data_IF_402891366136
#
_entry.id   IF_402891366136
#
_cell.length_a   1.000
_cell.length_b   1.000
_cell.length_c   1.000
_cell.angle_alpha   90.00
_cell.angle_beta   90.00
_cell.angle_gamma   90.00
#
_symmetry.space_group_name_H-M   'P 1'
#
loop_
_entity.id
_entity.type
_entity.pdbx_description
1 polymer ?
#
# COMPACT_ATOMS: atom_id res chain seq x y z
N UNK A 1 7.29 -2.84 5.56
CA UNK A 1 7.44 -3.65 4.87
C UNK A 1 7.49 -4.82 4.81
N UNK A 2 7.11 -5.73 4.15
CA UNK A 2 7.17 -7.50 4.86
C UNK A 2 7.81 -8.17 3.30
N UNK A 3 8.71 -8.80 3.19
CA UNK A 3 8.67 -10.17 2.28
C UNK A 3 7.67 -11.00 2.53
N UNK A 4 7.08 -11.48 1.37
CA UNK A 4 6.23 -13.10 1.87
C UNK A 4 5.00 -12.65 2.34
N UNK A 5 4.33 -11.69 2.41
CA UNK A 5 2.96 -11.54 3.65
C UNK A 5 2.19 -12.51 2.86
N UNK A 6 1.65 -12.75 4.20
CA UNK A 6 0.20 -13.55 3.98
C UNK A 6 -0.50 -13.18 2.57
N UNK A 7 -0.69 -14.70 1.62
CA UNK A 7 -1.66 -14.40 0.50
C UNK A 7 -2.66 -15.64 0.30
N UNK A 8 -3.68 -14.98 0.16
CA UNK A 8 -4.91 -15.59 -0.40
C UNK A 8 -4.56 -16.53 -1.35
N UNK A 9 -4.88 -18.19 -1.80
CA UNK A 9 -5.07 -18.64 -3.02
C UNK A 9 -6.34 -18.76 -3.12
N UNK A 10 -6.83 -19.07 -4.72
CA UNK A 10 -8.21 -19.41 -5.09
C UNK A 10 -7.28 -21.04 -5.56
N UNK A 11 -7.80 -21.91 -4.90
CA UNK A 11 -7.69 -23.59 -5.47
C UNK A 11 -8.19 -23.93 -6.80
N UNK A 12 -9.14 -23.07 -7.34
CA UNK A 12 -9.63 -23.42 -9.13
C UNK A 12 -8.71 -22.55 -10.21
N UNK A 13 -8.54 -21.31 -9.59
CA UNK A 13 -7.65 -20.55 -10.94
C UNK A 13 -5.96 -20.25 -10.48
N UNK A 14 -5.50 -21.12 -9.36
CA UNK A 14 -4.43 -20.32 -9.05
C UNK A 14 -3.64 -19.18 -8.72
N UNK A 15 -4.64 -17.98 -8.80
CA UNK A 15 -4.77 -17.00 -8.45
C UNK A 15 -4.07 -16.57 -6.74
N UNK A 16 -3.22 -15.87 -6.86
CA UNK A 16 -2.63 -15.40 -5.35
C UNK A 16 -3.24 -14.20 -5.39
N UNK A 17 -3.76 -13.51 -4.04
CA UNK A 17 -4.06 -12.53 -3.81
C UNK A 17 -3.57 -11.85 -1.89
N UNK A 18 -3.38 -10.55 -1.69
CA UNK A 18 -2.51 -10.24 -0.28
C UNK A 18 -4.02 -10.56 0.25
N UNK A 19 -3.93 -11.75 1.62
CA UNK A 19 -4.64 -11.91 2.67
C UNK A 19 -4.52 -10.71 3.35
N UNK A 20 -5.92 -9.92 3.23
CA UNK A 20 -6.27 -8.37 4.02
C UNK A 20 -6.36 -8.44 5.23
N UNK A 21 -5.85 -7.44 6.20
CA UNK A 21 -6.11 -6.96 7.36
C UNK A 21 -7.75 -6.98 7.84
N UNK A 22 -8.19 -6.92 9.15
CA UNK A 22 -9.53 -6.12 9.39
C UNK A 22 -10.07 -5.06 8.35
N UNK A 23 -10.47 -3.87 8.48
CA UNK A 23 -10.73 -3.70 7.44
C UNK A 23 -9.87 -2.97 6.07
N UNK A 24 -9.43 -3.93 6.20
CA UNK A 24 -8.15 -3.60 4.58
C UNK A 24 -9.59 -4.05 3.72
N UNK A 25 -9.23 -2.91 2.55
CA UNK A 25 -9.91 -3.29 1.60
C UNK A 25 -8.97 -2.87 0.10
N UNK A 26 -8.96 -3.92 -0.61
CA UNK A 26 -8.20 -4.11 -1.69
C UNK A 26 -8.96 -2.92 -2.61
N UNK A 27 -8.42 -2.01 -3.31
CA UNK A 27 -8.59 -0.77 -4.28
C UNK A 27 -9.09 -1.35 -5.46
N UNK A 28 -7.69 -1.85 -6.14
CA UNK A 28 -7.42 -2.01 -7.27
C UNK A 28 -6.28 -3.42 -7.38
N UNK A 29 -6.45 -3.89 -8.57
CA UNK A 29 -5.25 -4.59 -9.03
C UNK A 29 -4.74 -4.93 -10.31
N UNK A 30 -3.44 -4.88 -10.24
CA UNK A 30 -2.17 -4.45 -12.38
C UNK A 30 -2.08 -5.84 -12.02
N UNK A 31 -2.05 -6.54 -12.99
CA UNK A 31 -1.20 -7.72 -13.70
C UNK A 31 -0.37 -7.18 -14.86
N UNK A 32 0.40 -7.58 -15.36
CA UNK A 32 1.19 -6.85 -16.55
C UNK A 32 2.34 -6.50 -15.98
N UNK A 33 2.62 -6.17 -14.41
CA UNK A 33 3.71 -5.02 -13.82
C UNK A 33 4.74 -5.87 -13.82
N UNK A 34 6.27 -5.01 -13.87
CA UNK A 34 7.74 -6.15 -13.31
C UNK A 34 7.73 -4.94 -12.40
N UNK A 35 8.09 -5.66 -11.31
CA UNK A 35 8.60 -5.01 -10.30
C UNK A 35 10.53 -4.92 -10.10
N UNK A 36 10.96 -3.95 -9.58
CA UNK A 36 12.56 -3.87 -9.28
C UNK A 36 12.62 -3.31 -7.66
N UNK A 37 13.14 -4.54 -6.94
CA UNK A 37 13.58 -3.93 -5.62
C UNK A 37 15.23 -3.82 -5.36
N UNK A 38 15.74 -2.79 -4.81
CA UNK A 38 16.88 -3.12 -4.12
C UNK A 38 17.23 -2.54 -3.08
N UNK A 39 18.08 -3.41 -2.09
CA UNK A 39 18.65 -2.80 -0.84
C UNK A 39 18.36 -3.74 -0.01
N UNK A 40 19.26 -3.22 1.49
CA UNK A 40 19.32 -4.00 2.32
C UNK A 40 17.89 -4.75 3.04
N UNK A 41 17.05 -4.05 2.59
CA UNK A 41 16.07 -4.54 3.26
C UNK A 41 14.99 -5.41 2.68
N UNK A 42 15.50 -6.16 1.46
CA UNK A 42 15.00 -7.58 0.97
C UNK A 42 15.63 -8.46 1.76
N UNK A 43 16.50 -8.76 2.54
CA UNK A 43 16.45 -9.99 3.23
C UNK A 43 17.48 -11.03 2.23
N UNK A 44 17.73 -10.62 1.13
CA UNK A 44 17.87 -11.56 0.19
C UNK A 44 19.73 -11.29 -0.23
N UNK A 45 20.09 -12.70 -0.57
CA UNK A 45 22.10 -12.58 -0.95
C UNK A 45 22.31 -12.07 -1.64
N UNK A 46 21.30 -11.05 -2.64
CA UNK A 46 21.61 -10.09 -3.71
C UNK A 46 21.13 -8.49 -3.64
N UNK A 47 20.46 -8.36 -1.94
CA UNK A 47 19.70 -7.69 -1.75
C UNK A 47 19.15 -6.93 -3.38
N UNK A 48 18.85 -7.55 -4.29
CA UNK A 48 17.69 -7.00 -5.50
C UNK A 48 17.10 -8.09 -6.12
N UNK A 49 15.87 -7.55 -6.06
CA UNK A 49 14.87 -8.50 -6.49
C UNK A 49 14.35 -8.16 -8.12
N UNK A 50 13.69 -8.55 -9.20
CA UNK A 50 13.40 -8.38 -10.39
C UNK A 50 12.43 -9.24 -11.17
N UNK A 51 11.24 -9.08 -11.15
CA UNK A 51 10.09 -10.01 -12.04
C UNK A 51 8.76 -9.51 -11.67
N UNK A 52 8.13 -10.31 -12.84
CA UNK A 52 6.65 -10.03 -13.59
C UNK A 52 5.72 -10.18 -12.23
N UNK A 53 4.95 -9.60 -12.17
CA UNK A 53 3.23 -10.00 -11.28
C UNK A 53 2.56 -9.01 -11.23
N UNK A 54 1.71 -9.20 -10.02
CA UNK A 54 0.53 -8.31 -9.84
C UNK A 54 0.58 -7.35 -8.80
N UNK A 55 0.31 -6.06 -9.27
CA UNK A 55 0.50 -5.05 -7.84
C UNK A 55 -0.86 -4.85 -7.37
N UNK A 56 -1.73 -5.25 -6.39
CA UNK A 56 -2.41 -4.83 -5.13
C UNK A 56 -2.51 -3.28 -4.68
N UNK A 57 -3.08 -2.77 -5.11
CA UNK A 57 -3.36 -1.35 -3.87
C UNK A 57 -4.47 -1.41 -3.21
N UNK A 58 -4.44 -1.30 -1.52
CA UNK A 58 -5.14 -1.42 -0.75
C UNK A 58 -5.48 0.07 -0.27
N UNK A 59 -6.36 0.22 0.61
CA UNK A 59 -6.59 1.75 1.41
C UNK A 59 -5.33 1.43 2.75
N UNK A 60 -4.60 1.01 2.65
CA UNK A 60 -2.93 0.72 3.36
C UNK A 60 -1.85 0.55 2.93
N UNK A 61 -1.38 -0.39 2.06
CA UNK A 61 -0.53 -0.83 1.70
C UNK A 61 -0.41 -1.29 -0.02
N UNK A 62 0.73 -1.31 -0.30
CA UNK A 62 0.61 -1.95 -1.84
C UNK A 62 1.22 -3.27 -1.40
N UNK A 63 0.76 -4.39 -2.36
CA UNK A 63 1.29 -5.76 -2.20
C UNK A 63 1.85 -5.97 -3.56
N UNK A 64 2.74 -6.77 -4.03
CA UNK A 64 3.10 -6.96 -5.19
C UNK A 64 3.42 -8.85 -5.03
N UNK A 65 2.84 -9.22 -6.19
CA UNK A 65 2.47 -11.14 -5.98
C UNK A 65 3.38 -11.26 -6.96
N UNK A 66 4.28 -12.10 -7.45
CA UNK A 66 4.87 -12.36 -8.60
C UNK A 66 3.99 -13.60 -9.04
N UNK A 67 4.23 -13.59 -10.50
CA UNK A 67 3.63 -14.40 -11.44
C UNK A 67 4.21 -16.50 -10.94
N UNK A 68 5.28 -15.88 -10.79
CA UNK A 68 6.54 -16.82 -9.76
C UNK A 68 7.13 -16.66 -8.86
N UNK A 69 6.86 -17.64 -8.09
CA UNK A 69 7.76 -17.97 -7.03
C UNK A 69 9.29 -17.45 -7.68
N UNK A 70 10.01 -16.97 -6.50
CA UNK A 70 11.40 -16.76 -7.33
C UNK A 70 12.30 -18.05 -6.31
N UNK A 71 12.51 -19.05 -6.62
CA UNK A 71 13.47 -20.15 -6.16
C UNK A 71 14.65 -20.00 -5.23
N UNK A 72 15.50 -18.62 -6.15
CA UNK A 72 16.66 -18.06 -5.64
C UNK A 72 17.05 -17.60 -4.61
N UNK A 73 15.96 -16.26 -4.67
CA UNK A 73 15.47 -15.44 -3.77
C UNK A 73 14.56 -16.18 -2.52
N UNK A 74 13.87 -17.26 -2.51
CA UNK A 74 12.80 -17.44 -1.64
C UNK A 74 11.51 -16.28 -1.81
N UNK A 75 11.39 -15.43 -2.85
CA UNK A 75 10.27 -14.66 -2.61
C UNK A 75 9.44 -14.77 -3.89
N UNK A 76 8.06 -15.01 -2.94
CA UNK A 76 6.76 -14.86 -4.07
C UNK A 76 5.98 -13.75 -4.25
N UNK A 77 6.44 -12.91 -2.70
CA UNK A 77 5.80 -11.32 -2.71
C UNK A 77 6.14 -10.37 -2.05
N UNK A 78 6.08 -9.04 -2.08
CA UNK A 78 6.65 -8.13 -1.09
C UNK A 78 5.43 -7.14 -0.95
N UNK A 79 5.41 -6.68 0.54
CA UNK A 79 4.40 -5.42 0.98
C UNK A 79 5.55 -4.02 1.00
N UNK A 80 4.93 -2.84 0.67
CA UNK A 80 5.06 -1.93 0.32
C UNK A 80 4.01 -1.01 1.70
N UNK A 81 3.83 -0.55 2.97
CA UNK A 81 2.85 0.11 3.53
C UNK A 81 3.14 1.83 3.19
N UNK A 82 1.74 2.39 2.67
CA UNK A 82 1.65 3.72 1.89
C UNK A 82 2.57 4.82 2.50
N UNK A 83 2.38 4.55 4.16
CA UNK A 83 2.37 5.17 5.30
C UNK A 83 3.83 5.83 5.12
N UNK A 84 4.58 4.49 4.59
CA UNK A 84 6.32 4.28 4.95
C UNK A 84 6.88 4.41 3.70
N UNK A 85 6.24 4.84 2.68
CA UNK A 85 6.56 5.20 1.19
C UNK A 85 7.16 6.51 1.21
N UNK A 86 8.41 7.14 0.40
CA UNK A 86 8.78 8.40 0.21
C UNK A 86 8.96 8.50 -0.79
N UNK A 87 9.23 9.91 -1.66
CA UNK A 87 10.71 10.18 -2.89
C UNK A 87 9.66 9.80 -4.12
N UNK A 88 8.23 9.34 -4.33
CA UNK A 88 7.80 8.72 -5.35
C UNK A 88 7.43 9.58 -6.35
N UNK A 89 8.25 9.16 -7.61
CA UNK A 89 8.71 9.86 -8.82
C UNK A 89 7.46 8.67 -10.23
N UNK A 90 6.98 9.66 -10.94
CA UNK A 90 6.11 8.86 -12.12
C UNK A 90 6.86 9.68 -12.81
N UNK A 91 7.46 8.40 -14.11
CA UNK A 91 7.72 8.80 -15.50
C UNK A 91 6.93 8.00 -16.14
N UNK A 92 6.48 9.11 -17.14
CA UNK A 92 6.15 8.78 -18.59
C UNK A 92 6.60 8.68 -19.99
N UNK A 93 7.92 7.69 -20.03
CA UNK A 93 8.58 7.62 -21.33
C UNK A 93 8.21 7.77 -22.58
N UNK A 94 8.68 8.37 -23.49
CA UNK A 94 7.69 8.18 -24.96
C UNK A 94 8.22 6.71 -25.14
N UNK A 95 9.13 6.39 -25.30
CA UNK A 95 9.87 4.58 -26.20
C UNK A 95 9.56 3.86 -25.09
N UNK A 96 9.19 4.29 -23.87
CA UNK A 96 9.52 2.91 -22.90
C UNK A 96 8.32 2.55 -22.00
N UNK A 97 8.21 1.77 -20.63
CA UNK A 97 7.03 1.49 -19.90
C UNK A 97 7.22 2.44 -18.94
N UNK A 98 5.75 3.17 -19.02
CA UNK A 98 5.47 4.03 -17.22
C UNK A 98 5.77 3.25 -16.51
N UNK A 99 6.58 4.24 -15.48
CA UNK A 99 7.06 3.77 -14.12
C UNK A 99 6.88 4.65 -12.66
N UNK A 100 6.83 3.91 -12.00
CA UNK A 100 6.55 4.50 -10.24
C UNK A 100 7.15 4.10 -9.64
N UNK A 101 7.98 4.77 -9.09
CA UNK A 101 9.44 4.53 -8.17
C UNK A 101 9.26 5.45 -6.96
N UNK A 102 9.97 5.24 -5.97
CA UNK A 102 9.93 5.35 -4.52
C UNK A 102 11.17 5.30 -3.48
N UNK A 103 11.08 5.32 -2.14
CA UNK A 103 11.69 4.85 -1.38
C UNK A 103 10.66 3.83 -0.22
N UNK A 104 10.83 2.88 0.59
CA UNK A 104 9.82 2.51 1.36
C UNK A 104 11.07 2.32 2.87
N UNK A 105 10.70 2.54 3.50
CA UNK A 105 11.41 2.32 5.27
C UNK A 105 10.01 1.06 5.71
N UNK A 106 11.35 0.56 6.52
CA UNK A 106 10.75 -0.24 7.30
C UNK A 106 9.88 -0.01 8.34
N UNK A 107 9.00 -0.51 8.83
CA UNK A 107 7.85 0.06 9.66
C UNK A 107 8.58 -0.34 11.22
N UNK A 108 9.09 -1.29 11.83
CA UNK A 108 9.98 -1.46 13.01
C UNK A 108 11.45 -1.07 13.09
N UNK A 109 11.35 -0.09 12.02
CA UNK A 109 12.68 0.24 11.57
C UNK A 109 13.80 1.19 12.92
N UNK A 110 14.90 0.73 12.84
CA UNK A 110 15.56 1.21 14.03
C UNK A 110 15.98 2.45 13.69
N UNK A 111 16.63 3.43 14.37
CA UNK A 111 17.21 5.24 13.82
C UNK A 111 18.68 4.49 12.44
N UNK A 112 18.35 5.35 12.10
CA UNK A 112 19.30 4.88 10.77
C UNK A 112 19.04 3.59 10.10
N UNK A 113 18.00 3.21 9.99
CA UNK A 113 17.00 1.83 9.15
C UNK A 113 16.96 2.39 7.35
N UNK A 114 18.04 1.99 6.26
CA UNK A 114 18.24 2.36 5.16
C UNK A 114 17.12 2.00 4.59
N UNK A 115 16.10 2.96 3.15
CA UNK A 115 14.54 2.27 2.70
C UNK A 115 15.40 1.61 2.10
N UNK A 116 14.51 0.65 1.24
CA UNK A 116 13.89 -0.15 0.41
C UNK A 116 13.80 0.61 -0.88
N UNK A 117 14.39 0.78 -1.93
CA UNK A 117 14.36 1.41 -3.38
C UNK A 117 13.52 0.36 -4.32
N UNK A 118 12.34 0.68 -4.26
CA UNK A 118 11.16 -0.01 -5.33
C UNK A 118 11.22 1.05 -6.70
N UNK A 119 10.67 -0.04 -7.88
CA UNK A 119 10.52 0.44 -8.74
C UNK A 119 9.59 -0.47 -9.57
N UNK A 120 8.33 0.00 -9.77
CA UNK A 120 7.40 -0.70 -10.79
C UNK A 120 7.13 -0.53 -12.54
N UNK A 121 7.19 -1.18 -13.26
CA UNK A 121 6.62 -0.85 -14.63
C UNK A 121 5.46 -1.46 -14.98
N UNK A 122 4.90 -0.68 -15.59
CA UNK A 122 3.42 -0.94 -16.40
C UNK A 122 3.80 -1.51 -17.46
N UNK A 123 3.34 -2.58 -17.47
CA UNK A 123 4.54 -3.30 -19.53
C UNK A 123 3.03 -3.75 -19.82
N UNK A 124 1.40 -3.28 -19.22
CA UNK A 124 0.74 -4.04 -20.11
C UNK A 124 -0.56 -2.51 -19.98
N UNK A 125 -0.06 -1.50 -19.56
CA UNK A 125 -1.09 -0.20 -19.35
C UNK A 125 -1.63 -0.20 -17.91
N UNK A 126 -2.90 0.52 -17.75
CA UNK A 126 -3.67 0.53 -16.66
C UNK A 126 -3.23 1.45 -15.77
N UNK A 127 -2.05 2.21 -16.13
CA UNK A 127 -1.61 3.15 -15.38
C UNK A 127 -2.30 4.19 -14.89
N UNK A 128 -2.90 4.77 -15.92
CA UNK A 128 -3.73 5.67 -15.99
C UNK A 128 -4.80 6.15 -14.74
N UNK A 129 -5.22 4.83 -13.97
CA UNK A 129 -6.27 4.53 -13.07
C UNK A 129 -5.34 4.24 -11.97
N UNK A 130 -4.33 3.31 -11.78
CA UNK A 130 -3.42 3.32 -10.94
C UNK A 130 -2.60 4.34 -10.35
N UNK A 131 -2.34 4.96 -10.68
CA UNK A 131 -1.21 6.33 -10.28
C UNK A 131 -2.08 7.72 -9.45
N UNK A 132 -3.32 8.33 -10.30
CA UNK A 132 -4.09 8.93 -9.16
C UNK A 132 -4.75 8.26 -8.14
N UNK A 133 -5.08 7.04 -7.99
CA UNK A 133 -5.38 6.08 -6.77
C UNK A 133 -4.19 5.67 -5.75
N UNK A 134 -2.93 5.78 -6.40
CA UNK A 134 -1.76 5.37 -5.54
C UNK A 134 -1.44 6.78 -4.72
N UNK A 135 -1.44 8.04 -5.79
CA UNK A 135 -1.32 9.48 -4.70
C UNK A 135 -1.71 9.44 -3.54
N UNK A 136 -3.52 9.82 -4.18
CA UNK A 136 -4.32 9.93 -2.75
C UNK A 136 -4.36 8.97 -2.09
N UNK A 137 -3.78 7.60 -2.09
CA UNK A 137 -4.27 6.88 -1.04
C UNK A 137 -3.51 7.14 0.02
N UNK A 138 -1.77 7.48 -0.73
CA UNK A 138 -1.00 7.45 0.55
C UNK A 138 -0.58 9.04 1.21
N UNK A 139 -1.30 9.80 0.12
CA UNK A 139 -1.14 11.15 0.74
C UNK A 139 -2.84 11.29 2.36
N UNK A 140 -3.39 10.46 1.84
CA UNK A 140 -4.49 10.17 2.70
C UNK A 140 -3.71 9.09 4.00
N UNK A 141 -3.27 7.80 3.99
CA UNK A 141 -3.02 6.82 4.80
C UNK A 141 -2.20 8.13 5.65
N UNK A 142 -0.90 9.03 4.92
CA UNK A 142 -0.16 9.98 5.66
C UNK A 142 -0.24 11.20 6.44
N UNK A 143 -1.68 11.49 6.32
CA UNK A 143 -2.14 12.55 6.67
C UNK A 143 -2.66 11.67 8.38
N UNK A 144 -3.25 10.57 8.29
CA UNK A 144 -3.78 9.87 9.44
C UNK A 144 -2.87 9.54 10.48
N UNK A 145 -1.72 8.93 9.45
CA UNK A 145 -0.17 9.05 10.53
C UNK A 145 0.31 10.04 11.09
N UNK A 146 0.74 11.04 10.93
CA UNK A 146 1.17 12.50 11.30
C UNK A 146 -0.27 13.22 12.57
N UNK A 147 -1.70 12.59 12.16
CA UNK A 147 -2.52 12.94 13.40
C UNK A 147 -2.87 12.21 14.16
N UNK A 148 -2.25 10.96 13.81
CA UNK A 148 -2.21 10.02 15.57
C UNK A 148 -0.60 10.78 16.17
N UNK A 149 0.21 10.66 15.55
CA UNK A 149 1.42 11.11 16.17
C UNK A 149 1.47 12.60 16.61
N UNK A 150 0.69 13.45 16.11
CA UNK A 150 0.40 14.61 16.98
C UNK A 150 -0.54 14.09 18.15
N UNK A 151 -1.58 13.72 18.13
CA UNK A 151 -2.11 13.17 19.12
C UNK A 151 -1.70 12.64 20.44
N UNK A 152 -0.47 11.42 19.95
CA UNK A 152 0.27 11.04 21.33
C UNK A 152 1.58 12.23 21.71
N UNK A 153 1.47 12.93 21.18
CA UNK A 153 2.51 13.83 21.41
C UNK A 153 1.67 15.19 22.68
N UNK A 154 0.31 15.40 22.33
CA UNK A 154 -0.31 15.73 22.68
C UNK A 154 -0.70 15.06 24.43
N UNK A 155 -1.01 14.46 24.27
CA UNK A 155 -1.56 13.49 25.45
C UNK A 155 -0.25 13.46 26.32
N UNK A 156 1.35 13.10 25.76
CA UNK A 156 2.39 13.21 26.37
C UNK A 156 2.49 14.16 27.55
N UNK A 157 1.92 15.78 27.06
CA UNK A 157 2.05 16.97 27.40
C UNK A 157 1.26 16.93 28.46
N UNK A 158 0.16 16.10 28.56
CA UNK A 158 -1.01 16.62 29.25
C UNK A 158 -0.51 16.32 31.14
N UNK A 159 0.53 16.88 31.78
CA UNK A 159 0.50 17.23 32.86
C UNK A 159 -1.29 17.36 33.57
N UNK A 160 -0.99 16.59 34.67
CA UNK A 160 -2.21 17.14 35.76
C UNK A 160 -2.53 17.87 36.08
N UNK A 161 -2.79 19.21 35.50
CA UNK A 161 -3.03 20.68 36.16
C UNK A 161 -3.45 22.15 35.01
N UNK A 162 -3.32 21.40 33.50
CA UNK A 162 -3.37 22.78 32.89
C UNK A 162 -5.03 22.94 32.57
N UNK A 163 -5.50 23.71 32.60
CA UNK A 163 -6.86 24.31 31.82
C UNK A 163 -7.10 23.76 30.62
N UNK A 164 -7.95 23.52 29.33
CA UNK A 164 -8.01 23.51 28.22
C UNK A 164 -8.51 24.70 27.47
N UNK A 165 -7.64 25.21 26.92
CA UNK A 165 -8.23 26.28 25.96
C UNK A 165 -9.35 26.02 25.13
N UNK A 166 -10.55 27.10 24.95
CA UNK A 166 -11.39 26.92 23.97
C UNK A 166 -11.66 26.40 22.73
N UNK A 167 -12.03 25.27 22.58
CA UNK A 167 -11.89 24.85 21.44
C UNK A 167 -12.95 26.12 19.96
N UNK A 168 -11.46 26.72 19.23
CA UNK A 168 -12.35 27.24 18.00
C UNK A 168 -12.67 26.13 17.31
N UNK A 169 -13.72 25.98 16.47
CA UNK A 169 -14.36 24.93 15.89
C UNK A 169 -13.14 25.64 14.35
N UNK A 170 -12.47 24.92 13.67
CA UNK A 170 -12.39 25.20 12.29
C UNK A 170 -11.73 23.68 11.54
N UNK A 171 -12.26 23.23 10.66
CA UNK A 171 -12.14 22.83 9.46
C UNK A 171 -13.81 22.83 8.79
N UNK A 172 -13.59 23.69 7.49
CA UNK A 172 -13.76 23.39 6.74
C UNK A 172 -13.77 22.41 5.29
N UNK A 173 -14.11 21.10 4.60
CA UNK A 173 -13.94 20.73 3.57
C UNK A 173 -12.85 19.76 3.55
N UNK A 174 -13.08 19.11 4.33
CA UNK A 174 -12.80 17.63 3.87
C UNK A 174 -13.71 16.24 3.98
N UNK A 175 -14.13 16.27 2.37
CA UNK A 175 -14.80 15.27 2.64
C UNK A 175 -14.74 13.64 2.46
N UNK A 176 -14.60 12.96 3.89
CA UNK A 176 -14.56 11.64 3.99
C UNK A 176 -14.43 10.37 2.22
N UNK A 177 -13.20 9.49 2.08
CA UNK A 177 -13.45 8.76 1.25
C UNK A 177 -14.53 8.02 1.18
N UNK A 178 -15.45 7.73 2.21
CA UNK A 178 -16.91 7.23 2.47
C UNK A 178 -17.60 7.19 1.37
N UNK A 179 -17.49 8.09 0.14
CA UNK A 179 -18.16 8.31 -1.05
C UNK A 179 -17.74 7.39 -1.95
N UNK A 180 -16.41 6.97 -2.11
CA UNK A 180 -15.74 6.21 -2.98
C UNK A 180 -15.79 4.48 -2.75
N UNK A 181 -16.32 4.61 -0.96
CA UNK A 181 -16.25 2.69 -0.55
C UNK A 181 -17.94 2.48 -1.26
N UNK A 182 -18.95 3.04 -2.28
CA UNK A 182 -19.86 2.32 -2.41
C UNK A 182 -19.83 2.38 -3.76
N UNK A 183 -18.37 2.71 -4.72
CA UNK A 183 -18.48 2.77 -6.06
C UNK A 183 -17.60 1.51 -6.53
N UNK A 184 -18.35 0.66 -7.50
CA UNK A 184 -17.82 -0.03 -8.58
C UNK A 184 -16.45 0.64 -9.12
N UNK A 185 -15.37 0.89 -9.17
CA UNK A 185 -14.28 1.34 -10.11
C UNK A 185 -14.24 0.41 -11.35
N UNK A 186 -14.81 1.18 -12.18
CA UNK A 186 -14.47 0.07 -13.82
C UNK A 186 -13.07 0.45 -14.60
N UNK A 187 -12.36 -0.29 -14.60
CA UNK A 187 -11.26 0.73 -15.45
C UNK A 187 -11.30 1.11 -16.90
N UNK A 188 -11.23 2.39 -17.27
CA UNK A 188 -11.96 2.75 -18.63
C UNK A 188 -10.50 1.86 -19.97
N UNK A 189 -9.36 1.19 -19.54
CA UNK A 189 -8.40 0.84 -19.70
C UNK A 189 -8.41 -0.31 -20.18
N UNK A 190 -9.37 -1.68 -19.30
CA UNK A 190 -9.31 -2.33 -19.27
C UNK A 190 -11.33 -2.69 -18.55
N UNK A 191 -12.12 -2.48 -19.69
CA UNK A 191 -13.72 -2.72 -18.91
C UNK A 191 -13.94 -4.27 -18.71
N UNK A 192 -13.29 -5.00 -18.37
CA UNK A 192 -13.58 -6.33 -18.15
C UNK A 192 -13.37 -6.74 -16.40
N UNK A 193 -12.81 -5.60 -15.69
CA UNK A 193 -12.72 -5.84 -14.57
C UNK A 193 -13.44 -4.98 -13.53
N UNK A 194 -14.71 -5.38 -12.86
CA UNK A 194 -15.46 -4.62 -12.02
C UNK A 194 -15.23 -5.00 -10.18
N UNK A 195 -14.05 -3.61 -9.57
CA UNK A 195 -13.77 -3.79 -8.58
C UNK A 195 -14.76 -3.37 -7.34
N UNK A 196 -15.27 -4.53 -6.73
CA UNK A 196 -16.56 -4.49 -5.66
C UNK A 196 -15.93 -4.49 -4.53
N UNK A 197 -16.15 -3.20 -3.57
CA UNK A 197 -16.16 -3.39 -1.85
C UNK A 197 -17.29 -4.50 -0.81
N UNK A 198 -16.32 -5.73 -0.99
CA UNK A 198 -17.64 -6.55 -0.80
C UNK A 198 -16.73 -6.56 0.75
N UNK A 199 -17.27 -7.17 1.98
CA UNK A 199 -16.94 -7.49 3.39
C UNK A 199 -16.51 -8.55 2.98
N UNK A 200 -15.10 -8.90 3.40
CA UNK A 200 -14.82 -10.00 3.35
C UNK A 200 -15.37 -10.67 4.69
N UNK A 201 -15.06 -11.97 4.79
CA UNK A 201 -15.76 -12.83 5.70
C UNK A 201 -14.42 -13.15 6.53
N UNK A 202 -14.68 -13.01 8.05
CA UNK A 202 -14.00 -12.85 9.32
C UNK A 202 -12.12 -13.73 8.75
N UNK A 203 -12.68 -15.12 8.34
CA UNK A 203 -12.13 -16.04 7.97
C UNK A 203 -11.19 -16.06 6.85
N UNK A 204 -11.14 -14.89 5.68
CA UNK A 204 -10.74 -14.36 5.02
C UNK A 204 -9.98 -12.93 5.32
N UNK A 205 -9.47 -13.01 6.31
CA UNK A 205 -8.73 -12.23 6.99
C UNK A 205 -7.65 -12.29 7.74
N UNK A 206 -6.68 -11.59 8.32
CA UNK A 206 -5.54 -11.95 9.10
C UNK A 206 -6.41 -11.68 10.46
N UNK A 207 -5.56 -12.81 11.22
CA UNK A 207 -5.65 -12.68 13.13
C UNK A 207 -4.79 -11.78 13.27
N UNK A 208 -3.71 -11.18 12.95
CA UNK A 208 -3.14 -9.89 13.26
C UNK A 208 -3.18 -8.68 12.83
N UNK A 209 -3.02 -7.68 13.58
CA UNK A 209 -3.01 -6.18 13.46
C UNK A 209 -1.92 -5.40 12.67
N UNK A 210 -2.18 -4.68 11.72
CA UNK A 210 -1.27 -3.63 10.67
C UNK A 210 -0.43 -3.05 11.62
N UNK A 211 0.86 -3.56 12.09
CA UNK A 211 1.65 -2.67 12.55
C UNK A 211 2.34 -1.32 12.31
N UNK A 212 1.78 -0.93 11.27
CA UNK A 212 1.44 0.51 10.17
C UNK A 212 0.61 1.03 10.62
N UNK A 213 0.14 2.65 9.84
CA UNK A 213 -1.30 3.10 10.06
C UNK A 213 -2.05 3.03 9.20
N UNK A 214 -3.50 2.48 9.70
CA UNK A 214 -4.44 1.88 9.17
C UNK A 214 -5.64 2.73 9.11
N UNK A 215 -6.54 3.25 8.05
CA UNK A 215 -7.29 4.06 8.15
C UNK A 215 -8.52 2.66 9.17
N UNK A 216 -8.86 3.88 9.65
CA UNK A 216 -10.05 2.88 10.56
C UNK A 216 -11.25 3.01 9.70
N UNK A 217 -11.72 2.11 9.06
CA UNK A 217 -13.44 2.13 8.39
C UNK A 217 -14.37 2.03 9.15
#
# INVERSE_FOLDING_TARGET
MAANPPLCADARYAWKWPLPYAGEIILLSRGGVEVKLEGAGLRTRSSRWSTRGTVFLTNMRCVFVADKPDSSSGLEAFELPLAYISDEQFKQPILSANNLSGRCFPVDGEPGSSPLQFTIYFKEGGVGTFIPLFFRTTAYVRSIASRMQAEQQHQQQQQPGAYPPPATSASNGSAAPQQFLQAALVDPSDPTRVYLTQPLDPSQQRDDAPKFPAPLV
#
